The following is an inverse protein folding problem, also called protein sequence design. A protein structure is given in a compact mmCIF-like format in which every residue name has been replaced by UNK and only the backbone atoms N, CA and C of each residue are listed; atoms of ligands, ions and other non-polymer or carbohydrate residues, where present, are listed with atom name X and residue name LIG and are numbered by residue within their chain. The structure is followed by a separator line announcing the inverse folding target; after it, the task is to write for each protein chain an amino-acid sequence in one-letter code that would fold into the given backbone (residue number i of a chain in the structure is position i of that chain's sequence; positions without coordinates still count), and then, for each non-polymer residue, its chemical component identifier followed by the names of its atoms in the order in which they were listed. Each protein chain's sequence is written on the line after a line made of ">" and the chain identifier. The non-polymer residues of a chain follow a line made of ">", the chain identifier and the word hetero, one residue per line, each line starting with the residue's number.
data_IF_488904514557
#
_entry.id   IF_488904514557
#
_cell.length_a   1.000
_cell.length_b   1.000
_cell.length_c   1.000
_cell.angle_alpha   90.00
_cell.angle_beta   90.00
_cell.angle_gamma   90.00
#
_symmetry.space_group_name_H-M   'P 1'
#
loop_
_entity.id
_entity.type
_entity.pdbx_description
1 polymer ?
#
# COMPACT_ATOMS: atom_id res chain seq x y z
N UNK A 1 3.87 -14.92 -21.55
CA UNK A 1 3.06 -14.82 -20.35
C UNK A 1 2.31 -13.45 -20.41
N UNK A 2 1.57 -13.21 -21.62
CA UNK A 2 1.71 -11.99 -22.19
C UNK A 2 0.55 -11.06 -21.74
N UNK A 3 -0.17 -11.51 -21.16
CA UNK A 3 -1.68 -10.87 -20.53
C UNK A 3 -2.33 -11.73 -19.71
N UNK A 4 -2.29 -11.64 -18.34
CA UNK A 4 -3.53 -12.06 -17.24
C UNK A 4 -4.60 -10.89 -17.12
N UNK A 5 -5.53 -11.64 -17.66
CA UNK A 5 -7.12 -10.77 -17.48
C UNK A 5 -7.74 -10.20 -16.15
N UNK A 6 -7.29 -9.39 -15.41
CA UNK A 6 -7.44 -9.22 -14.49
C UNK A 6 -8.82 -8.01 -14.27
N UNK A 7 -9.86 -8.10 -15.44
CA UNK A 7 -10.96 -6.91 -15.52
C UNK A 7 -10.16 -5.57 -15.69
N UNK A 8 -11.46 -4.31 -15.62
CA UNK A 8 -11.39 -3.43 -16.01
C UNK A 8 -11.17 -2.45 -14.93
N UNK A 9 -11.31 -2.51 -14.01
CA UNK A 9 -11.38 -1.48 -12.83
C UNK A 9 -10.02 -0.51 -12.47
N UNK A 10 -10.03 0.39 -12.22
CA UNK A 10 -9.26 1.74 -12.60
C UNK A 10 -9.69 2.48 -11.06
N UNK A 11 -8.78 3.36 -10.21
CA UNK A 11 -9.10 3.85 -9.95
C UNK A 11 -7.32 5.35 -10.28
N UNK A 12 -8.62 6.69 -10.74
CA UNK A 12 -7.76 7.58 -10.47
C UNK A 12 -7.09 7.71 -9.86
N UNK A 13 -5.89 7.81 -9.54
CA UNK A 13 -4.47 9.01 -8.92
C UNK A 13 -4.27 10.21 -9.49
N UNK A 14 -3.62 10.97 -8.50
CA UNK A 14 -2.75 12.24 -8.25
C UNK A 14 -1.23 11.64 -9.71
N UNK A 15 -1.65 11.49 -10.53
CA UNK A 15 -0.45 11.03 -11.67
C UNK A 15 -1.00 11.84 -13.05
N UNK A 16 -0.43 12.32 -13.38
CA UNK A 16 0.24 12.54 -15.01
C UNK A 16 0.77 11.64 -15.99
N UNK A 17 1.37 10.63 -15.34
CA UNK A 17 1.79 9.90 -16.51
C UNK A 17 1.01 8.31 -16.45
N UNK A 18 0.54 8.29 -17.73
CA UNK A 18 -1.09 7.18 -18.63
C UNK A 18 -0.13 5.93 -18.12
N UNK A 19 1.18 5.98 -18.32
CA UNK A 19 1.91 4.67 -17.93
C UNK A 19 2.01 4.21 -16.34
N UNK A 20 2.11 5.47 -15.14
CA UNK A 20 2.01 5.19 -13.88
C UNK A 20 0.81 4.55 -13.37
N UNK A 21 -0.26 5.33 -14.44
CA UNK A 21 -2.19 4.97 -13.76
C UNK A 21 -1.97 3.88 -13.87
N UNK A 22 -1.65 3.00 -15.66
CA UNK A 22 -1.61 1.80 -16.42
C UNK A 22 -1.30 0.42 -14.62
N UNK A 23 -0.38 0.92 -13.81
CA UNK A 23 0.51 0.03 -14.21
C UNK A 23 0.07 0.29 -11.96
N UNK A 24 -0.35 1.02 -11.33
CA UNK A 24 -1.41 1.18 -10.46
C UNK A 24 -3.01 0.49 -10.66
N UNK A 25 -3.72 0.77 -11.77
CA UNK A 25 -4.41 0.00 -12.12
C UNK A 25 -4.53 -1.40 -12.03
N UNK A 26 -3.22 -1.69 -12.72
CA UNK A 26 -3.25 -3.24 -12.69
C UNK A 26 -2.61 -3.86 -11.09
N UNK A 27 -1.42 -3.52 -10.52
CA UNK A 27 -1.76 -3.85 -9.24
C UNK A 27 -2.44 -3.57 -8.37
N UNK A 28 -3.34 -2.59 -8.20
CA UNK A 28 -4.91 -2.54 -7.64
C UNK A 28 -5.65 -3.90 -7.43
N UNK A 29 -5.51 -4.20 -9.43
CA UNK A 29 -6.53 -5.49 -9.74
C UNK A 29 -5.90 -6.62 -9.21
N UNK A 30 -4.47 -6.62 -9.21
CA UNK A 30 -3.85 -8.04 -8.38
C UNK A 30 -3.92 -8.41 -6.86
N UNK A 31 -4.25 -6.67 -5.88
CA UNK A 31 -4.14 -6.95 -4.64
C UNK A 31 -5.63 -7.50 -4.59
N UNK A 32 -6.90 -7.03 -5.19
CA UNK A 32 -8.02 -7.53 -5.46
C UNK A 32 -8.57 -9.07 -5.87
N UNK A 33 -7.67 -9.61 -6.10
CA UNK A 33 -7.12 -11.26 -6.90
C UNK A 33 -6.34 -11.52 -5.64
N UNK A 34 -5.89 -11.06 -4.87
CA UNK A 34 -5.00 -11.85 -3.41
C UNK A 34 -3.86 -11.71 -3.62
N UNK A 35 -3.24 -11.49 -4.90
CA UNK A 35 -1.72 -11.62 -5.39
C UNK A 35 -0.92 -10.29 -5.05
N UNK A 36 -0.80 -10.41 -3.92
CA UNK A 36 -0.06 -9.09 -3.04
C UNK A 36 0.90 -8.67 -3.59
N UNK A 37 2.26 -9.68 -3.83
CA UNK A 37 3.28 -9.98 -4.89
C UNK A 37 3.41 -9.63 -6.44
N UNK A 38 2.27 -9.99 -6.88
CA UNK A 38 2.86 -9.16 -8.27
C UNK A 38 1.64 -7.86 -7.91
N UNK A 39 1.41 -7.07 -7.40
CA UNK A 39 0.12 -5.90 -6.96
C UNK A 39 1.66 -5.28 -6.71
N UNK A 40 3.08 -5.61 -5.57
CA UNK A 40 3.78 -5.04 -4.87
C UNK A 40 4.77 -4.53 -6.29
N UNK A 41 5.39 -5.41 -7.40
CA UNK A 41 5.67 -5.84 -8.56
C UNK A 41 5.24 -4.57 -9.62
N UNK A 42 3.86 -4.49 -9.74
CA UNK A 42 3.09 -3.83 -10.57
C UNK A 42 3.74 -2.01 -10.08
N UNK A 43 3.42 -2.04 -8.74
CA UNK A 43 3.56 -0.38 -8.23
C UNK A 43 4.58 -0.45 -8.60
N UNK A 44 5.92 -0.96 -8.32
CA UNK A 44 7.49 -0.49 -8.13
C UNK A 44 7.66 -0.44 -9.66
N UNK A 45 6.98 -1.14 -11.03
CA UNK A 45 6.94 -0.55 -12.21
C UNK A 45 6.19 0.75 -12.70
N UNK A 46 5.13 1.08 -11.57
CA UNK A 46 4.49 2.40 -11.90
C UNK A 46 5.30 3.83 -11.31
N UNK A 47 6.62 3.61 -10.50
CA UNK A 47 7.13 4.24 -10.25
C UNK A 47 8.39 4.50 -10.83
N UNK A 48 9.03 3.38 -11.73
CA UNK A 48 9.87 3.83 -12.94
C UNK A 48 9.60 5.09 -13.85
N UNK A 49 8.26 5.36 -13.90
CA UNK A 49 7.59 6.20 -15.28
C UNK A 49 7.53 8.02 -13.95
N UNK A 50 7.04 7.52 -12.49
CA UNK A 50 6.37 8.63 -11.80
C UNK A 50 7.04 8.58 -10.51
N UNK A 51 8.20 8.68 -10.37
CA UNK A 51 9.12 8.48 -9.00
C UNK A 51 8.60 9.41 -7.84
N UNK A 52 7.72 10.41 -8.04
CA UNK A 52 7.44 11.01 -7.25
C UNK A 52 5.96 10.92 -7.12
N UNK A 53 5.20 9.94 -7.68
CA UNK A 53 3.75 9.65 -6.81
C UNK A 53 3.61 9.18 -5.58
N UNK A 54 3.43 10.02 -4.64
CA UNK A 54 2.99 9.53 -3.25
C UNK A 54 2.26 8.59 -3.57
N UNK A 55 0.75 8.47 -3.94
CA UNK A 55 0.08 7.50 -4.00
C UNK A 55 0.57 5.89 -4.42
N UNK A 56 1.21 5.86 -5.44
CA UNK A 56 1.60 4.68 -5.81
C UNK A 56 2.75 3.89 -4.41
N UNK A 57 3.30 4.47 -3.53
CA UNK A 57 4.09 4.49 -2.59
C UNK A 57 2.94 3.72 -1.55
N UNK A 58 1.98 4.72 -1.30
CA UNK A 58 0.65 3.99 -0.49
C UNK A 58 0.14 2.53 -1.29
N UNK A 59 0.19 2.47 -2.75
CA UNK A 59 -0.04 1.44 -3.11
C UNK A 59 0.88 -0.17 -2.89
N UNK A 60 2.36 0.36 -2.51
CA UNK A 60 3.21 -0.45 -2.09
C UNK A 60 2.75 -1.18 -0.42
N UNK A 61 2.48 -0.03 0.40
CA UNK A 61 2.76 -0.32 1.39
C UNK A 61 1.43 -0.68 1.51
N UNK A 62 -0.14 -0.74 1.04
CA UNK A 62 -1.30 -1.46 0.81
C UNK A 62 -0.78 -2.76 0.57
N UNK A 63 -0.01 -2.82 -0.67
CA UNK A 63 -0.39 -4.72 -1.06
C UNK A 63 0.61 -5.49 0.00
N UNK A 64 2.13 -4.75 0.81
CA UNK A 64 2.74 -5.65 1.68
C UNK A 64 1.94 -5.19 3.12
N UNK A 65 0.82 -5.13 3.21
CA UNK A 65 -0.06 -5.29 4.77
C UNK A 65 -0.69 -6.94 4.88
N UNK A 66 -0.90 -6.94 6.26
CA UNK A 66 -1.62 -8.59 6.66
C UNK A 66 -2.66 -8.27 5.54
N UNK A 67 -3.20 -9.30 4.87
CA UNK A 67 -4.76 -9.38 4.54
C UNK A 67 -4.91 -10.54 4.83
N UNK A 68 -6.25 -11.00 4.06
CA UNK A 68 -7.46 -12.10 4.94
C UNK A 68 -6.90 -13.26 5.02
N UNK A 69 -5.60 -13.58 3.80
CA UNK A 69 -5.22 -15.18 3.68
C UNK A 69 -3.79 -15.47 4.88
N UNK A 70 -3.45 -14.03 4.80
CA UNK A 70 -1.59 -14.31 6.14
C UNK A 70 -1.93 -12.82 6.97
N UNK A 71 -2.90 -13.30 7.89
CA UNK A 71 -3.22 -11.96 9.18
C UNK A 71 -1.85 -11.88 10.08
N UNK A 72 -1.77 -10.61 10.53
CA UNK A 72 -0.54 -10.55 11.04
C UNK A 72 0.26 -11.54 12.26
N UNK A 73 -1.28 -12.03 12.74
CA UNK A 73 -0.63 -13.25 13.84
C UNK A 73 -0.34 -14.27 13.00
N UNK A 74 -0.47 -14.94 11.63
CA UNK A 74 0.09 -16.17 11.46
C UNK A 74 1.48 -15.77 10.76
N UNK A 75 1.70 -14.43 10.48
CA UNK A 75 3.51 -13.92 10.24
C UNK A 75 4.77 -14.06 11.60
N UNK A 76 5.54 -15.30 10.40
CA UNK A 76 6.66 -15.20 11.47
C UNK A 76 7.09 -14.01 11.99
N UNK A 77 8.12 -14.50 12.96
CA UNK A 77 8.87 -13.10 13.68
C UNK A 77 9.58 -12.22 12.43
N UNK A 78 10.36 -12.94 11.23
CA UNK A 78 11.09 -12.09 10.56
C UNK A 78 10.36 -11.65 9.19
N UNK A 79 8.97 -12.08 8.71
CA UNK A 79 7.99 -12.01 8.03
C UNK A 79 7.53 -10.92 8.59
N UNK A 80 7.11 -10.56 9.45
CA UNK A 80 6.50 -9.18 10.45
C UNK A 80 7.43 -8.08 10.43
N UNK A 81 8.63 -8.42 10.43
CA UNK A 81 9.63 -7.62 10.61
C UNK A 81 9.70 -6.86 9.56
N UNK A 82 9.80 -7.35 7.84
CA UNK A 82 9.79 -7.47 6.49
C UNK A 82 8.78 -6.28 6.31
N UNK A 83 7.34 -7.11 6.36
CA UNK A 83 6.18 -6.53 6.30
C UNK A 83 6.12 -4.90 6.86
N UNK A 84 6.07 -4.85 8.16
CA UNK A 84 6.55 -3.50 8.76
C UNK A 84 7.43 -2.87 8.38
N UNK A 85 8.94 -3.47 8.19
CA UNK A 85 9.74 -2.03 7.38
C UNK A 85 9.24 -1.76 6.15
N UNK A 86 8.63 -2.53 5.30
CA UNK A 86 8.25 -2.17 3.79
C UNK A 86 7.04 -1.08 4.13
N UNK A 87 6.13 -1.70 4.70
CA UNK A 87 4.92 -0.59 4.80
C UNK A 87 5.19 0.83 5.43
N UNK A 88 5.93 0.68 6.49
CA UNK A 88 6.20 1.87 7.64
C UNK A 88 7.52 2.74 6.16
N UNK A 89 8.46 2.56 6.02
CA UNK A 89 8.53 2.95 4.61
C UNK A 89 8.37 3.73 3.52
N UNK A 90 7.74 2.89 3.20
CA UNK A 90 6.79 3.52 1.80
C UNK A 90 5.43 4.40 2.11
N UNK A 91 4.82 4.09 3.26
CA UNK A 91 4.22 5.59 3.73
C UNK A 91 5.08 6.31 4.10
N UNK A 92 5.77 6.37 4.49
CA UNK A 92 6.71 7.82 4.57
C UNK A 92 7.18 8.38 3.74
N UNK A 93 7.07 7.43 2.88
CA UNK A 93 7.30 8.70 1.23
C UNK A 93 6.31 8.81 0.77
N UNK A 94 5.29 7.92 0.63
CA UNK A 94 3.69 8.76 0.34
C UNK A 94 3.35 10.05 1.25
N UNK A 95 3.74 10.04 2.54
CA UNK A 95 3.41 11.25 3.24
C UNK A 95 4.14 12.33 3.10
N UNK A 96 5.70 12.31 2.75
CA UNK A 96 6.25 13.38 2.41
C UNK A 96 6.10 13.91 0.96
N UNK A 97 5.31 12.99 -0.02
CA UNK A 97 5.04 13.56 -1.06
C UNK A 97 3.72 13.66 -1.49
N UNK A 98 2.78 13.68 -0.23
CA UNK A 98 1.62 13.72 -0.33
C UNK A 98 0.85 15.38 -0.58
N UNK A 99 1.46 16.43 -1.02
CA UNK A 99 1.27 17.60 -0.78
C UNK A 99 0.76 17.90 -2.05
N UNK A 100 0.78 17.28 -3.10
CA UNK A 100 0.49 17.22 -4.55
C UNK A 100 -0.92 15.72 -5.02
N UNK A 101 -1.05 15.45 -3.88
CA UNK A 101 -1.75 14.24 -3.93
C UNK A 101 -3.03 14.83 -3.67
N UNK A 102 -4.55 14.23 -4.06
CA UNK A 102 -5.74 14.76 -3.89
C UNK A 102 -5.98 14.52 -2.64
N UNK A 103 -7.15 15.40 -1.83
CA UNK A 103 -7.75 15.22 -0.37
C UNK A 103 -7.94 13.38 0.11
N UNK A 104 -8.31 12.78 -1.00
CA UNK A 104 -8.59 11.30 -0.56
C UNK A 104 -7.10 10.42 -0.16
N UNK A 105 -6.61 10.75 -1.31
CA UNK A 105 -5.37 9.98 -1.37
C UNK A 105 -4.59 10.23 0.09
N UNK A 106 -4.50 11.50 0.40
CA UNK A 106 -3.71 12.40 1.88
C UNK A 106 -4.46 11.40 3.03
N UNK A 107 -5.64 11.49 2.83
CA UNK A 107 -6.39 10.96 3.93
C UNK A 107 -5.88 9.13 4.26
N UNK A 108 -6.43 8.44 3.21
CA UNK A 108 -5.46 7.45 3.04
C UNK A 108 -4.23 7.34 2.79
N UNK A 109 -3.59 7.70 2.85
CA UNK A 109 -1.56 8.04 3.50
C UNK A 109 -2.04 8.12 4.40
N UNK A 110 -2.30 9.09 5.23
CA UNK A 110 -2.31 8.95 6.83
C UNK A 110 -2.71 8.07 7.74
N UNK A 111 -4.29 7.28 6.83
CA UNK A 111 -4.48 6.14 7.66
C UNK A 111 -4.16 5.18 7.58
N UNK A 112 -3.27 4.72 6.42
CA UNK A 112 -1.98 3.53 6.76
C UNK A 112 -0.87 4.17 7.31
N UNK A 113 -0.32 5.12 7.41
CA UNK A 113 0.58 5.94 8.59
C UNK A 113 0.20 5.78 10.34
N UNK A 114 -1.24 5.73 10.36
CA UNK A 114 -1.59 5.13 11.78
C UNK A 114 -1.60 3.78 11.82
N UNK A 115 -1.62 2.55 11.21
CA UNK A 115 -1.72 1.36 10.76
C UNK A 115 0.08 1.17 11.09
N UNK A 116 0.99 1.71 10.76
CA UNK A 116 2.48 1.03 10.94
C UNK A 116 3.53 2.52 10.97
N UNK A 117 3.16 2.41 12.41
CA UNK A 117 4.16 3.13 13.14
C UNK A 117 5.21 3.03 13.42
N UNK A 118 5.66 1.91 13.96
CA UNK A 118 7.02 1.32 13.60
C UNK A 118 7.56 0.72 12.65
N UNK A 119 8.68 0.29 12.17
CA UNK A 119 9.47 0.37 11.25
C UNK A 119 9.84 -1.46 11.33
N UNK A 120 9.16 -1.80 12.03
CA UNK A 120 9.40 -3.20 12.81
C UNK A 120 8.91 -3.97 12.92
N UNK A 121 8.36 -5.37 13.42
CA UNK A 121 6.66 -6.11 13.89
C UNK A 121 7.03 -5.95 15.28
N UNK A 122 5.62 -6.14 15.67
CA UNK A 122 5.03 -6.16 17.00
C UNK A 122 4.53 -7.02 17.54
N UNK A 123 4.20 -7.12 18.73
CA UNK A 123 3.11 -7.95 19.17
C UNK A 123 1.93 -7.84 18.57
N UNK A 124 1.49 -9.28 18.32
CA UNK A 124 -0.52 -9.23 17.56
C UNK A 124 -1.15 -8.07 18.87
N UNK A 125 -1.19 -8.46 20.15
CA UNK A 125 -1.96 -6.84 20.51
C UNK A 125 -1.40 -5.52 20.68
N UNK A 126 -0.22 -5.25 19.93
CA UNK A 126 0.33 -3.85 19.74
C UNK A 126 -0.31 -3.48 18.25
N UNK A 127 -0.34 -4.60 17.63
CA UNK A 127 -0.57 -4.66 16.12
C UNK A 127 -2.57 -4.47 16.40
N UNK A 128 -3.01 -4.96 16.80
CA UNK A 128 -4.45 -4.81 17.05
C UNK A 128 -4.86 -3.03 17.73
N UNK A 129 -3.95 -2.69 17.93
CA UNK A 129 -3.92 -1.06 18.74
C UNK A 129 -3.73 -0.52 17.20
N UNK A 130 -2.42 -0.87 16.87
CA UNK A 130 -2.52 -0.28 15.46
C UNK A 130 -3.41 -0.53 14.55
N UNK A 131 -3.95 -1.76 14.20
CA UNK A 131 -5.76 -1.91 13.52
C UNK A 131 -6.84 -0.75 13.76
N UNK A 132 -6.96 -0.43 15.32
CA UNK A 132 -8.31 0.61 15.97
C UNK A 132 -7.47 2.09 15.28
N UNK A 133 -6.32 2.24 15.24
CA UNK A 133 -6.05 3.69 15.06
C UNK A 133 -5.69 3.95 13.06
N UNK A 134 -5.84 2.54 12.86
CA UNK A 134 -6.19 2.76 11.41
C UNK A 134 -7.90 3.05 10.90
N UNK A 135 -8.15 2.23 11.66
CA UNK A 135 -9.59 2.15 11.76
C UNK A 135 -10.72 3.69 11.86
N UNK A 136 -10.01 4.46 13.02
CA UNK A 136 -10.29 5.50 13.56
C UNK A 136 -9.65 6.67 12.72
N UNK A 137 -8.96 6.46 11.89
CA UNK A 137 -7.77 7.90 11.03
C UNK A 137 -9.20 7.44 10.03
N UNK A 138 -9.72 6.50 8.91
CA UNK A 138 -10.09 6.39 7.45
C UNK A 138 -11.89 6.88 7.99
N UNK A 139 -12.27 6.84 9.16
CA UNK A 139 -13.38 7.64 9.64
C UNK A 139 -13.98 9.05 9.29
N UNK A 140 -12.44 9.67 9.35
CA UNK A 140 -12.39 11.22 9.59
C UNK A 140 -12.25 11.61 7.88
#
# INVERSE_FOLDING_TARGET
>A
MDHFDLGTYRRPISTSSAETQRWFDIGLNWCYGFNHEEGIKCFEKALETDPDCAFVYWGIAYAAEPFYNLTWKEHGKDEANRAARRCFDHVQLARAGSAGASPVEQRLIEALAARFQQPHGVTPAEFEQWDNAYAAAAMR
#
